data_IF_706755620519
#
_entry.id   IF_706755620519
#
_cell.length_a   1.000
_cell.length_b   1.000
_cell.length_c   1.000
_cell.angle_alpha   90.00
_cell.angle_beta   90.00
_cell.angle_gamma   90.00
#
_symmetry.space_group_name_H-M   'P 1'
#
loop_
_entity.id
_entity.type
_entity.pdbx_description
1 polymer ?
#
# COMPACT_ATOMS: atom_id res chain seq x y z
N UNK A 1 -14.73 3.77 -4.25
CA UNK A 1 -13.85 3.57 -3.44
C UNK A 1 -13.66 3.20 -2.18
N UNK A 2 -12.74 2.14 -2.07
CA UNK A 2 -12.52 1.39 -1.04
C UNK A 2 -11.55 1.84 -0.44
N UNK A 3 -11.84 2.10 1.07
CA UNK A 3 -10.53 2.23 1.80
C UNK A 3 -10.39 1.22 2.36
N UNK A 4 -8.96 0.68 2.33
CA UNK A 4 -8.29 0.06 3.45
C UNK A 4 -7.28 0.23 4.32
N UNK A 5 -6.68 -0.41 5.82
CA UNK A 5 -6.18 0.01 6.43
C UNK A 5 -4.90 -0.95 6.20
N UNK A 6 -3.47 -0.64 6.23
CA UNK A 6 -2.59 -1.35 6.18
C UNK A 6 -1.72 -1.07 6.88
N UNK A 7 -1.43 -2.33 7.98
CA UNK A 7 -0.67 -1.84 9.10
C UNK A 7 0.56 -3.41 8.90
N UNK A 8 1.40 -2.71 8.86
CA UNK A 8 3.47 -3.24 8.85
C UNK A 8 4.19 -2.47 9.51
N UNK A 9 5.72 -2.99 9.51
CA UNK A 9 6.45 -2.40 9.96
C UNK A 9 7.04 -1.63 8.95
N UNK A 10 6.86 -0.15 9.07
CA UNK A 10 7.62 0.83 8.27
C UNK A 10 9.06 1.04 8.55
N UNK A 11 10.61 0.79 7.74
CA UNK A 11 11.47 0.95 7.80
C UNK A 11 11.64 1.95 8.07
N UNK A 12 10.78 2.81 6.85
CA UNK A 12 11.18 4.67 7.22
C UNK A 12 10.50 5.35 8.02
N UNK A 13 9.61 4.78 9.28
CA UNK A 13 9.56 5.56 10.49
C UNK A 13 10.12 4.40 11.51
N UNK A 14 10.68 3.13 11.05
CA UNK A 14 11.69 1.96 12.55
C UNK A 14 10.35 1.86 13.46
N UNK A 15 8.87 1.58 12.91
CA UNK A 15 8.03 0.99 13.93
C UNK A 15 7.21 0.28 13.27
N UNK A 16 6.39 -0.15 13.37
CA UNK A 16 5.04 -1.08 12.83
C UNK A 16 3.58 0.36 13.00
N UNK A 17 3.16 0.54 11.87
CA UNK A 17 2.48 1.48 11.57
C UNK A 17 1.10 1.21 10.49
N UNK A 18 -0.18 2.46 10.87
CA UNK A 18 -0.98 1.96 10.08
C UNK A 18 -1.14 3.29 9.09
N UNK A 19 -1.18 2.51 7.95
CA UNK A 19 -1.86 3.62 6.82
C UNK A 19 -2.92 3.68 5.79
N UNK A 20 -3.52 4.04 5.66
CA UNK A 20 -4.65 4.54 4.81
C UNK A 20 -4.50 4.01 3.14
N UNK A 21 -5.00 3.06 2.59
CA UNK A 21 -5.01 3.10 0.61
C UNK A 21 -5.59 2.57 0.68
N UNK A 22 -5.64 2.57 -1.22
CA UNK A 22 -6.83 1.99 -2.11
C UNK A 22 -6.05 1.29 -3.22
N UNK A 23 -7.19 0.53 -3.70
CA UNK A 23 -5.73 -0.41 -4.58
C UNK A 23 -6.73 -0.17 -6.05
N UNK A 24 -6.86 1.36 -6.04
CA UNK A 24 -6.79 1.53 -7.34
C UNK A 24 -6.50 3.20 -7.64
N UNK A 25 -6.43 4.16 -8.40
CA UNK A 25 -6.01 5.28 -7.86
C UNK A 25 -5.96 6.04 -9.56
N UNK A 26 -6.72 6.74 -10.23
CA UNK A 26 -6.45 7.44 -10.89
C UNK A 26 -5.54 9.08 -11.26
N UNK A 27 -4.18 8.56 -11.68
CA UNK A 27 -3.04 9.43 -11.54
C UNK A 27 -3.52 10.25 -12.82
N UNK A 28 -3.98 12.05 -12.71
CA UNK A 28 -4.55 12.88 -13.55
C UNK A 28 -3.08 13.03 -14.64
N UNK A 29 -2.11 13.62 -13.25
CA UNK A 29 -0.44 13.88 -13.71
C UNK A 29 0.17 13.30 -15.19
N UNK A 30 0.23 11.83 -14.74
CA UNK A 30 0.68 10.50 -15.47
C UNK A 30 -0.40 9.86 -16.57
N UNK A 31 -1.11 10.47 -16.20
CA UNK A 31 -2.80 10.29 -17.60
C UNK A 31 -2.35 8.42 -17.15
N UNK A 32 -2.56 7.56 -16.53
CA UNK A 32 -2.45 6.31 -16.28
C UNK A 32 -3.17 6.57 -14.54
N UNK A 33 -3.79 5.35 -14.60
CA UNK A 33 -4.57 4.57 -13.07
C UNK A 33 -3.47 3.65 -12.73
N UNK A 34 -3.05 3.79 -10.89
CA UNK A 34 -2.64 2.83 -10.62
C UNK A 34 -3.41 1.98 -10.09
N UNK A 35 -2.50 0.28 -10.19
CA UNK A 35 -3.51 -0.54 -9.47
C UNK A 35 -2.15 -1.10 -8.83
N UNK A 36 -3.36 -1.67 -7.94
CA UNK A 36 -2.48 -2.37 -6.51
C UNK A 36 -2.07 -3.61 -7.22
N UNK A 37 -0.98 -4.25 -6.63
CA UNK A 37 -0.58 -6.06 -6.55
C UNK A 37 -0.44 -6.31 -5.94
N UNK A 38 -0.27 -8.02 -5.56
CA UNK A 38 -0.25 -8.83 -4.20
C UNK A 38 1.01 -9.32 -4.86
N UNK A 39 2.39 -9.90 -4.04
CA UNK A 39 3.06 -10.57 -4.58
C UNK A 39 4.29 -10.85 -3.66
N UNK A 40 4.99 -11.62 -3.86
CA UNK A 40 5.89 -12.30 -2.83
C UNK A 40 7.28 -11.58 -2.95
N UNK A 41 8.38 -11.65 -1.98
CA UNK A 41 9.58 -11.24 -2.72
C UNK A 41 10.50 -12.13 -2.51
N UNK A 42 11.54 -12.07 -2.90
CA UNK A 42 13.16 -13.06 -3.09
C UNK A 42 13.10 -13.94 -1.49
N UNK A 43 12.59 -13.56 -0.42
CA UNK A 43 12.77 -13.91 0.79
C UNK A 43 11.65 -14.80 1.18
N UNK A 44 10.73 -15.08 0.28
CA UNK A 44 9.00 -15.37 0.37
C UNK A 44 8.58 -14.56 1.51
N UNK A 45 8.67 -13.11 1.24
CA UNK A 45 7.94 -12.26 2.49
C UNK A 45 6.62 -12.07 1.77
N UNK A 46 5.34 -11.64 1.91
CA UNK A 46 4.41 -11.60 1.13
C UNK A 46 3.88 -9.76 1.01
N UNK A 47 4.03 -9.65 -0.15
CA UNK A 47 4.29 -7.85 -0.06
C UNK A 47 2.63 -7.38 -0.89
N UNK A 48 2.53 -6.27 -0.88
CA UNK A 48 1.11 -5.57 -1.27
C UNK A 48 1.63 -4.24 -1.48
N UNK A 49 1.81 -3.74 -3.11
CA UNK A 49 1.65 -2.52 -3.78
C UNK A 49 0.28 -1.75 -3.27
N UNK A 50 0.36 -0.65 -2.51
CA UNK A 50 -1.25 0.13 -2.89
C UNK A 50 -0.80 1.73 -3.02
N UNK A 51 -2.07 2.38 -2.95
CA UNK A 51 -2.21 3.71 -3.06
C UNK A 51 -2.34 3.98 -1.67
N UNK A 52 -1.50 5.01 -1.15
CA UNK A 52 -1.72 5.85 -0.27
C UNK A 52 -2.36 7.25 -0.52
N UNK A 53 -3.29 7.41 0.69
CA UNK A 53 -4.11 8.57 -0.06
C UNK A 53 -3.79 9.85 0.75
N UNK A 54 -3.10 9.12 1.73
CA UNK A 54 -2.87 10.68 2.35
C UNK A 54 -1.63 11.44 2.00
N UNK A 55 -0.23 10.34 1.67
CA UNK A 55 0.52 10.67 0.95
C UNK A 55 0.71 11.06 -0.39
N UNK A 56 0.00 10.33 -1.12
CA UNK A 56 -0.66 10.66 -2.63
C UNK A 56 0.40 10.25 -3.49
N UNK A 57 0.85 8.73 -2.78
CA UNK A 57 2.11 7.94 -3.70
C UNK A 57 2.05 6.71 -2.98
N UNK A 58 2.51 5.63 -3.96
CA UNK A 58 2.22 4.28 -3.64
C UNK A 58 3.29 3.63 -2.87
N UNK A 59 2.68 2.98 -2.34
CA UNK A 59 3.78 2.30 -1.12
C UNK A 59 3.80 0.97 -1.49
N UNK A 60 4.59 0.25 -0.63
CA UNK A 60 4.97 -1.53 -0.58
C UNK A 60 4.97 -1.63 1.18
N UNK A 61 3.79 -2.70 1.20
CA UNK A 61 3.55 -3.25 2.58
C UNK A 61 4.28 -4.55 2.75
N UNK A 62 5.53 -4.69 3.40
CA UNK A 62 5.78 -6.42 3.94
C UNK A 62 5.32 -6.95 4.90
N UNK A 63 4.76 -8.14 4.95
CA UNK A 63 4.29 -8.53 6.20
C UNK A 63 2.99 -8.26 6.87
N UNK A 64 2.60 -7.83 6.15
CA UNK A 64 1.40 -7.02 6.30
C UNK A 64 0.37 -7.54 7.09
N UNK A 65 -0.84 -6.44 7.66
CA UNK A 65 -2.37 -7.03 7.52
C UNK A 65 -3.22 -6.07 6.78
N UNK A 66 -4.32 -6.69 6.55
CA UNK A 66 -5.23 -5.42 6.05
C UNK A 66 -6.52 -5.69 6.37
N UNK A 67 -7.10 -4.62 6.58
CA UNK A 67 -8.72 -4.88 7.04
C UNK A 67 -9.40 -3.48 6.22
N UNK A 68 -10.75 -3.87 5.97
CA UNK A 68 -11.52 -2.79 4.74
C UNK A 68 -12.08 -1.58 6.35
N UNK A 69 -12.08 -0.25 6.00
CA UNK A 69 -12.67 0.69 6.84
C UNK A 69 -13.74 0.67 6.83
#
# INVERSE_FOLDING_TARGET
MTIKYFTWFMKSRNKIDTVRGVDEHEDYYNVRTFKSKQWTDKNGNPCYNFWDIDAEHPRTAVNYSVRKA
#
